data_IF_459339220687
#
_entry.id   IF_459339220687
#
_cell.length_a   1.000
_cell.length_b   1.000
_cell.length_c   1.000
_cell.angle_alpha   90.00
_cell.angle_beta   90.00
_cell.angle_gamma   90.00
#
_symmetry.space_group_name_H-M   'P 1'
#
loop_
_entity.id
_entity.type
_entity.pdbx_description
1 polymer ?
#
# COMPACT_ATOMS: atom_id res chain seq x y z
N UNK A 1 18.22 -11.97 -2.64
CA UNK A 1 17.36 -11.61 -3.81
C UNK A 1 16.36 -10.87 -3.37
N UNK A 2 15.79 -9.66 -3.33
CA UNK A 2 15.07 -9.18 -3.57
C UNK A 2 14.28 -8.99 -4.71
N UNK A 3 13.33 -9.64 -4.98
CA UNK A 3 11.84 -9.29 -5.78
C UNK A 3 11.28 -8.14 -5.55
N UNK A 4 11.12 -7.34 -6.68
CA UNK A 4 10.12 -6.16 -6.30
C UNK A 4 8.94 -6.83 -6.50
N UNK A 5 7.79 -5.64 -6.16
CA UNK A 5 6.43 -6.43 -6.70
C UNK A 5 6.07 -6.04 -7.73
N UNK A 6 5.00 -6.99 -8.48
CA UNK A 6 4.63 -6.82 -9.92
C UNK A 6 3.74 -5.76 -10.10
N UNK A 7 4.35 -4.52 -10.74
CA UNK A 7 3.81 -3.24 -11.26
C UNK A 7 4.59 -1.90 -11.04
N UNK A 8 6.06 -2.06 -10.54
CA UNK A 8 6.47 -0.51 -10.72
C UNK A 8 7.50 -0.87 -11.16
N UNK A 9 7.99 -0.35 -12.50
CA UNK A 9 9.14 -0.56 -13.43
C UNK A 9 10.71 -0.13 -12.80
N UNK A 10 11.09 -0.60 -10.97
CA UNK A 10 12.35 -0.70 -10.63
C UNK A 10 13.13 -1.43 -10.74
N UNK A 11 14.09 -1.75 -11.16
CA UNK A 11 15.35 -2.67 -11.18
C UNK A 11 16.29 -2.86 -10.10
N UNK A 12 16.32 -3.86 -8.80
CA UNK A 12 16.90 -3.90 -8.18
C UNK A 12 18.42 -4.44 -8.60
N UNK A 13 19.62 -4.03 -7.90
CA UNK A 13 21.15 -4.21 -8.59
C UNK A 13 21.19 -3.94 -6.92
N UNK A 14 22.15 -5.36 -6.52
CA UNK A 14 22.78 -5.69 -5.12
C UNK A 14 23.94 -5.24 -4.66
N UNK A 15 24.12 -4.98 -3.34
CA UNK A 15 25.49 -4.99 -2.62
C UNK A 15 26.78 -5.42 -2.89
N UNK A 16 27.93 -5.08 -2.75
CA UNK A 16 29.20 -5.55 -2.18
C UNK A 16 29.22 -5.95 -0.67
N UNK A 17 30.13 -6.66 0.01
CA UNK A 17 29.81 -6.84 1.47
C UNK A 17 30.53 -5.42 2.51
N UNK A 18 30.28 -5.81 3.30
CA UNK A 18 30.79 -4.36 4.23
C UNK A 18 29.84 -3.17 4.70
N UNK A 19 29.20 -2.89 3.36
CA UNK A 19 28.02 -1.87 3.94
C UNK A 19 26.52 -1.99 2.63
N UNK A 20 25.39 -2.43 3.06
CA UNK A 20 24.48 -3.17 1.95
C UNK A 20 23.88 -1.94 1.33
N UNK A 21 24.21 -1.40 0.07
CA UNK A 21 23.66 -0.61 -0.79
C UNK A 21 22.95 -0.86 -1.63
N UNK A 22 21.41 -1.14 -1.82
CA UNK A 22 20.82 -1.46 -2.40
C UNK A 22 20.15 -0.20 -3.75
N UNK A 23 20.54 -0.45 -4.75
CA UNK A 23 20.35 0.20 -5.79
C UNK A 23 19.41 0.14 -6.33
N UNK A 24 18.16 0.88 -6.94
CA UNK A 24 16.69 1.09 -7.62
C UNK A 24 16.91 2.01 -8.69
N UNK A 25 17.02 1.52 -10.43
CA UNK A 25 16.64 2.15 -10.88
C UNK A 25 15.12 2.23 -11.70
N UNK A 26 14.51 3.09 -12.10
CA UNK A 26 13.32 3.28 -12.63
C UNK A 26 13.41 3.73 -14.00
N UNK A 27 12.53 3.08 -15.30
CA UNK A 27 12.50 3.41 -16.34
C UNK A 27 11.40 5.32 -16.20
N UNK A 28 10.95 4.96 -15.21
CA UNK A 28 9.82 6.34 -14.93
C UNK A 28 10.23 8.16 -15.88
N UNK A 29 10.27 8.59 -14.92
CA UNK A 29 10.80 9.10 -13.77
C UNK A 29 9.78 9.67 -13.00
N UNK A 30 9.39 9.41 -11.75
CA UNK A 30 8.29 9.41 -11.33
C UNK A 30 8.67 10.47 -9.82
N UNK A 31 7.67 11.43 -9.40
CA UNK A 31 7.97 12.04 -8.34
C UNK A 31 7.47 10.81 -6.95
N UNK A 32 8.63 10.85 -5.93
CA UNK A 32 8.30 10.31 -4.57
C UNK A 32 7.67 10.87 -3.44
N UNK A 33 6.98 10.14 -2.75
CA UNK A 33 5.51 10.14 -1.72
C UNK A 33 6.16 9.92 -0.57
N UNK A 34 6.34 8.62 -0.76
CA UNK A 34 6.22 7.71 0.61
C UNK A 34 6.79 6.51 -0.30
N UNK A 35 7.97 5.79 1.03
CA UNK A 35 9.02 4.70 0.68
C UNK A 35 8.57 3.77 1.69
N UNK A 36 7.93 2.80 1.69
CA UNK A 36 7.76 1.69 2.78
C UNK A 36 8.17 0.51 2.77
N UNK A 37 9.06 -0.19 3.71
CA UNK A 37 9.40 -1.10 3.94
C UNK A 37 9.45 -1.81 5.23
N UNK A 38 9.77 -2.87 5.06
CA UNK A 38 10.13 -3.93 6.21
C UNK A 38 11.60 -3.75 6.97
N UNK A 39 12.05 -3.36 8.05
CA UNK A 39 13.52 -3.95 8.39
C UNK A 39 13.85 -4.83 9.04
N UNK A 40 15.18 -5.34 8.20
CA UNK A 40 15.82 -7.07 8.95
C UNK A 40 16.97 -6.34 9.50
N UNK A 41 16.67 -6.51 10.85
CA UNK A 41 18.67 -6.31 11.20
C UNK A 41 19.19 -5.02 10.76
N UNK A 42 18.89 -4.02 9.72
CA UNK A 42 19.08 -2.48 9.77
C UNK A 42 19.22 -1.54 10.72
N UNK A 43 20.53 -1.04 11.30
CA UNK A 43 20.25 -0.19 12.62
C UNK A 43 19.91 0.85 11.93
N UNK A 44 21.18 1.73 10.69
CA UNK A 44 20.50 2.97 10.03
C UNK A 44 20.71 2.60 8.63
N UNK A 45 19.78 3.79 8.05
CA UNK A 45 19.44 3.86 6.79
C UNK A 45 19.84 5.19 6.61
N UNK A 46 20.83 5.57 5.26
CA UNK A 46 20.91 6.25 4.50
C UNK A 46 19.87 6.35 2.72
N UNK A 47 19.40 7.06 2.48
CA UNK A 47 19.07 7.64 0.87
C UNK A 47 19.35 8.39 0.40
N UNK A 48 20.06 7.77 -1.50
CA UNK A 48 20.41 8.86 -2.33
C UNK A 48 19.27 8.38 -3.22
N UNK A 49 19.27 10.33 -3.91
CA UNK A 49 18.64 9.68 -5.02
C UNK A 49 19.99 10.43 -6.53
N UNK A 50 19.58 9.97 -7.25
CA UNK A 50 19.86 10.21 -8.70
C UNK A 50 18.52 10.86 -9.47
N UNK A 51 18.48 12.33 -9.72
CA UNK A 51 17.50 13.02 -10.22
C UNK A 51 17.78 13.06 -11.86
N UNK A 52 16.43 13.14 -13.01
CA UNK A 52 16.57 13.41 -14.27
C UNK A 52 17.28 14.83 -14.41
N UNK A 53 18.70 14.92 -15.51
CA UNK A 53 19.17 15.84 -15.28
C UNK A 53 19.33 16.95 -17.40
N UNK A 54 18.90 17.66 -17.47
CA UNK A 54 19.16 18.01 -18.55
C UNK A 54 20.40 18.73 -19.16
N UNK A 55 21.23 19.08 -18.58
CA UNK A 55 22.16 20.14 -18.66
C UNK A 55 23.41 19.44 -17.87
N UNK A 56 23.63 17.76 -17.45
CA UNK A 56 24.43 17.25 -16.48
C UNK A 56 24.84 16.33 -16.09
N UNK A 57 26.14 15.58 -15.64
CA UNK A 57 26.18 14.17 -15.02
C UNK A 57 25.31 13.91 -13.87
N UNK A 58 24.51 12.86 -13.93
CA UNK A 58 23.81 11.97 -13.35
C UNK A 58 24.10 12.07 -11.87
N UNK A 59 24.35 13.03 -11.06
CA UNK A 59 24.73 13.39 -9.77
C UNK A 59 24.11 12.49 -8.91
N UNK A 60 24.26 11.86 -7.50
CA UNK A 60 23.64 11.35 -6.54
C UNK A 60 23.75 12.38 -5.39
N UNK A 61 22.36 13.08 -4.82
CA UNK A 61 22.39 13.73 -3.83
C UNK A 61 21.72 12.67 -2.35
N UNK A 62 22.01 12.95 -1.25
CA UNK A 62 21.78 12.60 -0.03
C UNK A 62 20.47 12.62 0.47
N UNK A 63 19.03 12.86 0.40
CA UNK A 63 17.79 13.10 0.86
C UNK A 63 17.46 12.73 2.23
N UNK A 64 18.25 11.49 2.51
CA UNK A 64 18.27 11.05 4.03
C UNK A 64 18.94 10.43 4.72
N UNK A 65 19.63 11.28 5.53
CA UNK A 65 21.38 10.52 6.17
C UNK A 65 20.76 10.02 7.61
N UNK A 66 21.53 8.60 7.87
CA UNK A 66 21.48 7.66 9.00
C UNK A 66 20.04 7.94 9.89
N UNK A 67 19.10 8.04 9.25
CA UNK A 67 18.11 7.27 10.15
C UNK A 67 18.01 6.22 10.51
N UNK A 68 17.33 6.28 11.92
CA UNK A 68 17.82 5.24 12.84
C UNK A 68 16.62 4.13 12.72
N UNK A 69 16.58 3.31 12.47
CA UNK A 69 15.46 2.13 12.19
C UNK A 69 15.61 1.23 14.08
N UNK A 70 16.83 1.14 14.57
CA UNK A 70 17.42 0.16 15.30
C UNK A 70 17.26 1.30 16.90
N UNK A 71 16.49 1.46 17.49
CA UNK A 71 16.88 2.30 18.82
C UNK A 71 18.39 1.95 19.46
N UNK A 72 18.73 1.07 19.59
CA UNK A 72 20.03 0.50 19.82
C UNK A 72 20.67 -0.97 18.93
N UNK A 73 21.61 -1.27 17.72
CA UNK A 73 22.05 -1.75 17.15
C UNK A 73 22.32 -2.98 17.02
N UNK A 74 22.64 -3.12 18.81
CA UNK A 74 23.01 -4.44 19.59
C UNK A 74 21.96 -5.37 20.00
N UNK A 75 20.51 -4.85 19.42
CA UNK A 75 19.16 -5.43 20.24
C UNK A 75 18.66 -5.78 19.34
N UNK A 76 17.48 -6.65 19.41
CA UNK A 76 16.24 -7.08 18.31
C UNK A 76 15.45 -6.03 18.40
N UNK A 77 15.47 -4.97 19.25
CA UNK A 77 14.37 -3.58 19.19
C UNK A 77 14.03 -3.10 17.63
N UNK A 78 13.28 -3.09 16.67
CA UNK A 78 13.24 -1.84 15.60
C UNK A 78 13.55 -3.43 14.41
N UNK A 79 14.27 -4.04 14.91
CA UNK A 79 14.70 -4.87 13.28
C UNK A 79 13.85 -5.63 12.94
N UNK A 80 12.41 -5.87 13.13
CA UNK A 80 11.69 -6.12 11.81
C UNK A 80 10.68 -5.75 11.66
N UNK A 81 10.04 -4.24 12.37
CA UNK A 81 9.23 -3.37 12.35
C UNK A 81 9.16 -2.72 10.91
N UNK A 82 7.66 -2.21 10.56
CA UNK A 82 7.73 -1.73 9.20
C UNK A 82 7.69 -0.02 9.21
N UNK A 83 7.96 0.56 8.12
CA UNK A 83 8.68 2.36 8.08
C UNK A 83 8.13 2.62 7.11
N UNK A 84 7.80 3.69 7.24
CA UNK A 84 7.23 4.80 6.29
C UNK A 84 8.35 6.15 6.63
N UNK A 85 8.52 6.32 5.20
CA UNK A 85 9.78 7.55 4.94
C UNK A 85 8.75 8.55 4.01
N UNK A 86 8.70 9.35 4.82
CA UNK A 86 7.86 10.74 3.79
C UNK A 86 8.87 11.65 2.90
N UNK A 87 7.96 12.25 1.76
CA UNK A 87 8.64 13.12 1.35
C UNK A 87 9.27 14.36 2.18
N UNK A 88 8.10 14.68 3.23
CA UNK A 88 8.27 15.82 4.15
C UNK A 88 9.87 15.30 4.91
N UNK A 89 10.00 14.67 5.11
CA UNK A 89 11.28 13.77 5.87
C UNK A 89 12.44 14.15 5.00
N UNK A 90 12.51 14.35 3.56
CA UNK A 90 13.77 14.07 3.08
C UNK A 90 13.91 15.86 2.82
N UNK A 91 16.05 15.96 2.89
CA UNK A 91 16.96 17.01 2.98
C UNK A 91 16.63 17.98 1.39
N UNK A 92 16.16 17.07 0.55
CA UNK A 92 15.87 17.86 -1.06
C UNK A 92 14.91 17.35 -1.72
N UNK A 93 14.40 18.06 -2.90
CA UNK A 93 13.17 17.92 -3.87
C UNK A 93 13.05 16.03 -4.17
N UNK A 94 12.40 15.35 -4.22
CA UNK A 94 12.62 14.46 -4.73
C UNK A 94 11.77 13.98 -6.11
N UNK A 95 11.60 14.86 -6.87
CA UNK A 95 10.91 14.96 -8.53
C UNK A 95 11.89 14.13 -9.32
N UNK A 96 11.26 14.10 -10.20
CA UNK A 96 11.84 13.73 -11.32
C UNK A 96 13.09 12.32 -11.11
N UNK A 97 12.90 11.39 -10.43
CA UNK A 97 14.12 10.83 -9.36
C UNK A 97 13.96 9.27 -10.78
N UNK A 98 15.36 8.88 -11.29
CA UNK A 98 15.40 8.22 -12.11
C UNK A 98 16.55 6.81 -11.40
N UNK A 99 16.67 7.09 -10.43
CA UNK A 99 16.99 5.87 -9.55
C UNK A 99 16.87 6.47 -7.80
N UNK A 100 16.79 5.15 -7.01
CA UNK A 100 16.71 5.47 -5.17
C UNK A 100 18.41 4.58 -5.35
N UNK A 101 19.04 4.73 -4.06
CA UNK A 101 19.97 4.20 -3.67
C UNK A 101 19.66 4.28 -2.03
N UNK A 102 19.17 2.72 -1.51
CA UNK A 102 19.81 2.83 -0.19
C UNK A 102 20.52 2.07 0.63
N UNK A 103 21.41 2.96 1.34
CA UNK A 103 22.79 2.63 2.16
C UNK A 103 22.13 2.27 3.69
N UNK A 104 22.41 0.76 3.71
CA UNK A 104 22.18 -0.02 4.59
C UNK A 104 23.51 0.31 5.44
N UNK A 105 23.44 0.49 7.19
CA UNK A 105 24.58 0.69 8.10
C UNK A 105 24.10 -0.72 8.97
N UNK A 106 25.05 -1.65 9.65
CA UNK A 106 24.67 -2.36 10.90
C UNK A 106 25.88 -2.32 11.81
N UNK A 107 25.88 -1.31 12.39
CA UNK A 107 27.33 -1.59 13.37
C UNK A 107 27.74 -2.54 14.32
N UNK A 108 26.70 -3.30 14.56
CA UNK A 108 27.01 -4.46 15.66
C UNK A 108 27.33 -5.68 14.29
N UNK A 109 28.61 -6.32 15.24
CA UNK A 109 28.74 -7.46 14.40
C UNK A 109 28.17 -8.78 14.38
N UNK A 110 27.15 -8.65 15.28
CA UNK A 110 26.43 -9.85 15.99
C UNK A 110 25.31 -10.03 14.35
N UNK A 111 25.31 -9.02 13.85
CA UNK A 111 23.98 -9.33 12.48
C UNK A 111 25.10 -9.31 11.46
N UNK A 112 25.50 -10.59 10.98
CA UNK A 112 25.94 -10.81 9.52
C UNK A 112 25.10 -11.02 8.44
N UNK A 113 23.77 -10.88 8.21
CA UNK A 113 22.48 -10.10 7.88
C UNK A 113 21.72 -9.44 7.52
N UNK A 114 22.03 -8.25 7.46
CA UNK A 114 21.00 -7.01 7.37
C UNK A 114 20.66 -6.45 5.73
N UNK A 115 19.36 -6.64 5.74
CA UNK A 115 18.38 -5.79 5.09
C UNK A 115 18.03 -5.18 5.02
N UNK A 116 16.70 -4.34 4.10
CA UNK A 116 15.22 -3.95 4.00
C UNK A 116 14.51 -5.11 3.30
N UNK A 117 12.77 -5.56 3.38
CA UNK A 117 12.14 -6.80 2.56
C UNK A 117 11.28 -5.88 2.43
N UNK A 118 10.21 -6.29 1.94
CA UNK A 118 8.96 -5.79 1.23
C UNK A 118 8.83 -4.16 1.08
N UNK A 119 10.17 -3.96 0.16
CA UNK A 119 10.01 -2.67 -0.35
C UNK A 119 9.02 -2.22 -1.52
N UNK A 120 8.17 -1.13 -1.12
CA UNK A 120 7.33 -0.02 -1.92
C UNK A 120 7.97 1.05 -1.95
N UNK A 121 7.29 1.73 -2.83
CA UNK A 121 7.20 3.03 -3.57
C UNK A 121 6.76 3.65 -3.94
N UNK A 122 5.55 4.98 -3.49
CA UNK A 122 4.45 5.02 -4.03
C UNK A 122 5.10 6.56 -4.31
N UNK A 123 4.36 6.93 -5.58
CA UNK A 123 4.79 8.32 -6.17
C UNK A 123 3.14 9.14 -5.46
N UNK A 124 3.23 10.23 -5.36
CA UNK A 124 2.20 11.22 -4.78
C UNK A 124 0.75 10.65 -5.34
N UNK A 125 -0.01 10.10 -4.87
CA UNK A 125 -1.42 9.76 -5.56
C UNK A 125 -1.39 11.58 -5.98
N UNK A 126 -2.04 11.70 -7.31
CA UNK A 126 -2.82 12.28 -8.31
C UNK A 126 -3.81 12.55 -6.58
N UNK A 127 -4.38 13.68 -7.09
CA UNK A 127 -5.54 13.49 -5.85
C UNK A 127 -6.47 13.41 -6.55
N UNK A 128 -7.12 12.44 -6.16
CA UNK A 128 -8.26 11.29 -6.61
C UNK A 128 -9.29 12.78 -6.04
N UNK A 129 -9.87 13.23 -7.16
CA UNK A 129 -11.45 14.37 -6.82
C UNK A 129 -11.62 13.79 -5.55
N UNK A 130 -11.75 14.62 -4.16
CA UNK A 130 -12.06 14.12 -2.83
C UNK A 130 -12.67 12.77 -2.94
N UNK A 131 -12.67 11.89 -2.54
CA UNK A 131 -13.64 11.23 -1.80
C UNK A 131 -14.35 11.50 -0.55
N UNK A 132 -15.41 12.53 -1.15
CA UNK A 132 -15.73 13.41 -0.02
C UNK A 132 -16.03 12.56 1.13
N UNK A 133 -15.51 13.16 2.41
CA UNK A 133 -16.06 12.42 3.33
C UNK A 133 -17.43 12.02 3.76
N UNK A 134 -18.28 11.25 3.22
CA UNK A 134 -19.77 11.18 2.59
C UNK A 134 -20.51 11.52 3.60
N UNK A 135 -21.31 12.55 3.24
CA UNK A 135 -21.63 13.82 4.05
C UNK A 135 -22.45 13.38 5.54
N UNK A 136 -22.79 12.27 5.61
CA UNK A 136 -23.30 11.65 6.42
C UNK A 136 -22.26 11.32 7.82
N UNK A 137 -20.74 10.93 7.71
CA UNK A 137 -19.86 10.80 8.58
C UNK A 137 -19.49 12.27 9.00
N UNK A 138 -19.61 13.30 8.42
CA UNK A 138 -19.28 14.63 8.54
C UNK A 138 -20.49 15.22 9.89
N UNK A 139 -21.60 14.29 10.25
CA UNK A 139 -22.29 14.47 10.86
C UNK A 139 -22.09 14.00 12.13
N UNK A 140 -21.14 13.08 12.76
CA UNK A 140 -20.32 12.61 13.67
C UNK A 140 -20.10 13.39 14.72
N UNK A 141 -20.30 14.77 15.04
CA UNK A 141 -20.20 15.33 16.18
C UNK A 141 -20.36 14.76 17.18
N UNK A 142 -19.10 14.72 18.41
CA UNK A 142 -19.26 14.35 19.60
C UNK A 142 -20.59 14.64 20.10
N UNK A 143 -21.36 13.28 20.92
CA UNK A 143 -22.64 14.21 21.40
C UNK A 143 -22.63 15.02 22.62
N UNK A 144 -23.12 16.19 21.57
CA UNK A 144 -23.19 17.50 22.82
C UNK A 144 -24.01 16.97 24.08
N UNK A 145 -23.38 16.66 25.25
CA UNK A 145 -23.64 16.01 26.50
C UNK A 145 -25.26 17.11 26.78
N UNK A 146 -26.92 16.77 26.70
CA UNK A 146 -27.59 17.23 27.14
C UNK A 146 -27.73 17.72 28.48
N UNK A 147 -27.71 19.01 29.02
CA UNK A 147 -27.46 19.11 30.36
C UNK A 147 -28.99 18.71 31.32
N UNK A 148 -28.69 17.61 32.04
CA UNK A 148 -29.58 17.19 32.59
C UNK A 148 -30.89 16.49 31.91
N UNK A 149 -31.02 15.38 31.56
CA UNK A 149 -32.26 14.29 32.08
C UNK A 149 -32.16 13.32 32.43
N UNK A 150 -32.80 12.90 33.54
CA UNK A 150 -32.19 11.52 34.23
C UNK A 150 -32.75 10.41 33.42
N UNK A 151 -32.21 9.72 32.69
CA UNK A 151 -32.70 8.66 31.84
C UNK A 151 -31.71 7.47 31.60
N UNK A 152 -32.41 6.41 31.51
CA UNK A 152 -31.24 5.05 32.26
C UNK A 152 -30.45 4.67 31.09
N UNK A 153 -29.13 4.98 30.53
CA UNK A 153 -27.83 4.45 29.72
C UNK A 153 -28.04 3.26 29.51
N UNK A 154 -28.30 2.77 28.16
CA UNK A 154 -29.03 1.14 27.84
C UNK A 154 -27.47 0.30 28.49
N UNK A 155 -27.82 -0.25 29.24
CA UNK A 155 -27.17 -1.44 29.65
C UNK A 155 -26.52 -2.16 28.53
N UNK A 156 -24.78 -1.68 28.53
CA UNK A 156 -23.50 -2.16 27.16
C UNK A 156 -23.76 -3.63 27.19
N UNK A 157 -24.05 -4.34 28.45
CA UNK A 157 -24.22 -5.60 27.88
C UNK A 157 -25.63 -6.36 26.77
N UNK A 158 -26.83 -5.62 27.34
CA UNK A 158 -27.36 -6.25 26.47
C UNK A 158 -27.23 -5.28 25.00
N UNK A 159 -26.78 -4.00 24.68
CA UNK A 159 -26.49 -3.78 23.37
C UNK A 159 -25.48 -4.55 22.83
N UNK A 160 -24.57 -5.14 23.53
CA UNK A 160 -23.26 -5.87 23.21
C UNK A 160 -24.55 -7.15 22.57
N UNK A 161 -25.37 -7.98 23.58
CA UNK A 161 -25.90 -8.96 23.46
C UNK A 161 -26.92 -9.00 22.15
N UNK A 162 -27.40 -7.83 21.69
CA UNK A 162 -28.40 -7.89 20.40
C UNK A 162 -27.59 -7.72 19.26
N UNK A 163 -25.69 -7.34 19.26
CA UNK A 163 -25.02 -6.91 18.22
C UNK A 163 -24.38 -8.42 18.14
N UNK A 164 -24.02 -8.88 19.24
CA UNK A 164 -23.75 -10.51 18.85
C UNK A 164 -24.93 -11.07 18.16
N UNK A 165 -25.91 -11.58 18.90
CA UNK A 165 -26.76 -12.18 18.41
C UNK A 165 -26.90 -11.78 16.92
N UNK A 166 -26.80 -10.17 16.39
CA UNK A 166 -26.83 -10.58 14.45
C UNK A 166 -25.53 -10.73 14.19
N UNK A 167 -24.56 -10.64 14.79
CA UNK A 167 -23.72 -11.58 13.85
C UNK A 167 -23.60 -12.84 13.67
N UNK A 168 -23.65 -13.66 15.22
CA UNK A 168 -24.53 -14.98 15.26
C UNK A 168 -25.18 -15.57 13.75
N UNK A 169 -26.29 -14.38 13.60
CA UNK A 169 -27.41 -14.80 12.47
C UNK A 169 -27.13 -14.43 11.24
N UNK A 170 -25.68 -13.53 11.18
CA UNK A 170 -25.03 -13.16 9.55
C UNK A 170 -24.23 -14.81 9.65
N UNK A 171 -23.52 -14.89 10.60
CA UNK A 171 -22.58 -16.42 10.53
C UNK A 171 -23.77 -17.92 10.25
N UNK A 172 -24.61 -18.02 10.91
CA UNK A 172 -25.40 -18.85 10.93
C UNK A 172 -26.23 -18.85 8.72
N UNK A 173 -26.29 -17.56 8.49
CA UNK A 173 -26.80 -17.60 7.34
C UNK A 173 -25.55 -17.57 6.51
N UNK A 174 -24.42 -17.40 6.56
CA UNK A 174 -23.29 -17.83 5.86
C UNK A 174 -23.15 -19.01 5.50
N UNK A 175 -23.39 -19.83 6.99
CA UNK A 175 -22.72 -21.60 7.18
C UNK A 175 -24.00 -22.50 5.96
N UNK A 176 -25.28 -21.81 5.94
CA UNK A 176 -26.35 -21.96 5.60
C UNK A 176 -26.60 -21.88 4.01
N UNK A 177 -25.71 -20.82 3.69
CA UNK A 177 -25.22 -20.41 2.17
C UNK A 177 -24.38 -21.39 1.56
N UNK A 178 -23.81 -22.09 2.32
CA UNK A 178 -22.98 -22.74 1.94
C UNK A 178 -23.25 -24.00 1.89
N UNK A 179 -24.30 -24.74 2.18
CA UNK A 179 -24.96 -26.03 2.64
C UNK A 179 -26.26 -26.01 1.72
N UNK A 180 -26.96 -25.14 1.38
CA UNK A 180 -27.83 -24.58 0.53
C UNK A 180 -27.30 -24.25 -1.07
N UNK A 181 -27.60 -24.79 -1.90
CA UNK A 181 -26.54 -24.37 -3.50
C UNK A 181 -27.95 -23.51 -4.17
N UNK A 182 -27.30 -22.30 -3.88
CA UNK A 182 -28.34 -20.84 -5.34
C UNK A 182 -27.98 -21.18 -6.23
N UNK A 183 -29.20 -21.65 -7.15
CA UNK A 183 -29.12 -21.87 -8.59
C UNK A 183 -28.48 -21.02 -9.12
N UNK A 184 -27.60 -22.09 -9.98
CA UNK A 184 -26.88 -21.44 -11.30
C UNK A 184 -27.92 -20.52 -12.28
N UNK A 185 -27.57 -19.28 -12.39
CA UNK A 185 -27.83 -18.48 -13.61
C UNK A 185 -26.52 -18.83 -14.14
N UNK A 186 -26.60 -19.23 -15.26
CA UNK A 186 -25.27 -19.46 -16.33
C UNK A 186 -25.60 -18.17 -17.18
N UNK A 187 -24.65 -17.53 -17.01
CA UNK A 187 -24.71 -16.04 -17.51
C UNK A 187 -23.48 -16.64 -18.64
N UNK A 188 -23.85 -16.72 -19.93
CA UNK A 188 -22.87 -17.43 -20.90
C UNK A 188 -21.82 -15.89 -21.22
N UNK A 189 -20.36 -16.30 -21.62
CA UNK A 189 -20.37 -15.07 -21.96
C UNK A 189 -19.92 -15.59 -23.34
N UNK A 190 -20.28 -14.05 -24.24
CA UNK A 190 -19.82 -13.92 -25.63
C UNK A 190 -19.82 -14.96 -26.87
N UNK A 191 -20.89 -14.23 -27.45
CA UNK A 191 -20.81 -14.91 -29.10
C UNK A 191 -20.53 -13.31 -29.44
N UNK A 192 -19.88 -12.96 -29.54
CA UNK A 192 -19.20 -11.77 -30.87
C UNK A 192 -18.57 -12.30 -32.05
N UNK A 193 -19.72 -12.45 -33.04
CA UNK A 193 -18.80 -13.02 -34.56
C UNK A 193 -20.07 -12.26 -35.69
N UNK A 194 -20.18 -11.52 -36.21
CA UNK A 194 -20.22 -11.04 -37.42
C UNK A 194 -22.04 -10.99 -38.03
N UNK A 195 -22.17 -10.29 -38.65
CA UNK A 195 -23.80 -10.05 -38.98
C UNK A 195 -24.50 -8.42 -39.13
N UNK A 196 -23.65 -8.57 -39.81
CA UNK A 196 -24.72 -6.73 -40.52
C UNK A 196 -25.43 -7.46 -41.89
N UNK A 197 -26.09 -6.17 -41.99
CA UNK A 197 -27.22 -6.14 -42.75
C UNK A 197 -28.26 -6.91 -43.11
N UNK A 198 -29.43 -5.76 -43.20
CA UNK A 198 -30.66 -6.03 -43.97
C UNK A 198 -31.91 -7.13 -44.14
N UNK A 199 -32.99 -6.67 -44.62
CA UNK A 199 -33.93 -6.73 -45.90
C UNK A 199 -33.76 -7.95 -46.28
N UNK A 200 -35.16 -8.94 -46.24
CA UNK A 200 -36.50 -8.77 -46.69
C UNK A 200 -36.92 -10.54 -46.80
N UNK A 201 -38.35 -10.41 -46.84
CA UNK A 201 -39.34 -10.79 -47.03
C UNK A 201 -39.35 -11.34 -48.84
N UNK A 202 -39.72 -12.01 -49.30
CA UNK A 202 -40.60 -13.33 -49.17
C UNK A 202 -40.91 -14.15 -49.84
N UNK A 203 -41.69 -15.30 -49.75
CA UNK A 203 -41.98 -15.74 -51.26
C UNK A 203 -41.83 -17.70 -51.03
N UNK A 204 -42.58 -18.41 -50.73
CA UNK A 204 -43.22 -19.37 -52.00
C UNK A 204 -42.61 -20.42 -53.27
N UNK A 205 -42.40 -22.23 -52.44
CA UNK A 205 -42.85 -23.33 -53.44
C UNK A 205 -41.87 -23.68 -54.66
N UNK A 206 -41.76 -24.69 -54.22
CA UNK A 206 -42.19 -25.82 -55.02
C UNK A 206 -42.86 -27.03 -54.15
#
# INVERSE_FOLDING_TARGET
MLEAAPGQGWAAAGAGAGAGALSLCGCAAPQLQEIVFRNFYTAFLSVRVQRASAEGPRKWVTCLRDYRLMPSPHTEEGSQDYFSLFRHQMLCDVDQVTAVRFILRQPSPVWLHFTIEELQIYPPSQKSPQKDFPSWLSQLTPPEQPANLHGELPDPEKVSTEVQQMWVLTEVIRARQAAARIGRFDVSPITLLLGDLALALPSTSV
#
